data_IF_737760714205
#
_entry.id   IF_737760714205
#
_cell.length_a   1.000
_cell.length_b   1.000
_cell.length_c   1.000
_cell.angle_alpha   90.00
_cell.angle_beta   90.00
_cell.angle_gamma   90.00
#
_symmetry.space_group_name_H-M   'P 1'
#
loop_
_entity.id
_entity.type
_entity.pdbx_description
1 polymer ?
#
# COMPACT_ATOMS: atom_id res chain seq x y z
N UNK A 1 35.15 25.92 3.09
CA UNK A 1 35.59 25.71 4.77
C UNK A 1 33.72 25.72 5.19
N UNK A 2 32.87 24.79 5.40
CA UNK A 2 31.64 24.77 5.31
C UNK A 2 31.41 22.88 5.91
N UNK A 3 32.41 22.53 6.97
CA UNK A 3 32.01 21.35 7.20
C UNK A 3 32.01 21.27 8.75
N UNK A 4 31.53 22.28 9.50
CA UNK A 4 30.81 22.41 11.14
C UNK A 4 29.66 21.47 11.38
N UNK A 5 28.43 21.63 10.83
CA UNK A 5 27.39 20.62 11.25
C UNK A 5 27.57 19.54 11.72
N UNK A 6 28.62 18.53 11.08
CA UNK A 6 28.41 16.89 10.97
C UNK A 6 28.77 16.50 12.11
N UNK A 7 30.20 17.21 12.73
CA UNK A 7 31.14 16.62 13.91
C UNK A 7 30.33 17.11 14.79
N UNK A 8 29.07 17.96 15.32
CA UNK A 8 28.19 18.44 16.20
C UNK A 8 26.79 17.35 16.57
N UNK A 9 26.71 17.07 15.18
CA UNK A 9 25.85 16.03 15.51
C UNK A 9 26.37 14.54 16.09
N UNK A 10 27.08 14.48 15.98
CA UNK A 10 27.82 12.91 16.18
C UNK A 10 28.15 13.10 18.06
N UNK A 11 28.54 13.57 18.25
CA UNK A 11 28.64 14.16 20.03
C UNK A 11 27.74 13.80 20.42
N UNK A 12 26.18 14.20 20.09
CA UNK A 12 25.06 14.50 20.89
C UNK A 12 24.37 13.24 20.45
N UNK A 13 24.64 12.22 19.25
CA UNK A 13 24.34 10.70 19.49
C UNK A 13 24.73 9.91 20.01
N UNK A 14 26.10 9.92 20.39
CA UNK A 14 26.71 9.39 21.11
C UNK A 14 26.71 8.44 23.41
N UNK A 15 25.93 10.62 23.08
CA UNK A 15 25.91 10.82 24.69
C UNK A 15 24.64 9.91 25.07
N UNK A 16 23.66 9.14 23.97
CA UNK A 16 21.98 8.86 24.27
C UNK A 16 21.87 7.08 24.51
N UNK A 17 23.11 6.63 24.42
CA UNK A 17 23.13 5.26 24.41
C UNK A 17 23.38 4.57 25.90
N UNK A 18 23.29 5.15 26.64
CA UNK A 18 23.32 4.68 28.38
C UNK A 18 21.95 4.48 28.99
N UNK A 19 22.02 3.71 29.84
CA UNK A 19 20.50 3.11 30.57
C UNK A 19 19.86 2.22 30.21
N UNK A 20 19.07 0.96 29.78
CA UNK A 20 18.85 0.16 31.09
C UNK A 20 18.41 -0.87 30.42
N UNK A 21 18.92 -1.93 31.78
CA UNK A 21 18.81 -3.39 31.20
C UNK A 21 17.80 -3.84 31.67
N UNK A 22 17.78 -5.54 31.09
CA UNK A 22 17.33 -6.88 30.98
C UNK A 22 16.24 -6.89 32.41
N UNK A 23 14.96 -7.94 31.58
CA UNK A 23 14.40 -8.90 31.96
C UNK A 23 13.75 -9.67 31.26
N UNK A 24 13.77 -11.03 31.38
CA UNK A 24 12.68 -11.78 30.84
C UNK A 24 12.02 -12.44 30.94
N UNK A 25 10.77 -12.90 30.23
CA UNK A 25 9.81 -14.05 30.42
C UNK A 25 9.46 -14.71 29.19
N UNK A 26 9.97 -16.24 29.47
CA UNK A 26 9.00 -16.77 28.58
C UNK A 26 7.80 -16.90 28.94
N UNK A 27 6.73 -17.79 28.02
CA UNK A 27 5.77 -18.07 27.86
C UNK A 27 5.59 -19.17 26.46
N UNK A 28 5.30 -20.45 26.34
CA UNK A 28 4.82 -21.42 25.56
C UNK A 28 3.76 -21.59 25.22
N UNK A 29 3.36 -21.61 23.89
CA UNK A 29 1.83 -22.36 23.54
C UNK A 29 1.94 -22.22 22.05
N UNK A 30 2.28 -22.91 20.90
CA UNK A 30 1.40 -24.21 20.36
C UNK A 30 -0.03 -24.13 20.60
N UNK A 31 -0.48 -23.93 19.49
CA UNK A 31 -1.71 -24.22 18.88
C UNK A 31 -1.85 -24.17 17.88
N UNK A 32 -1.77 -24.99 16.49
CA UNK A 32 -2.32 -26.21 16.31
C UNK A 32 -3.73 -25.91 16.03
N UNK A 33 -4.16 -25.79 15.25
CA UNK A 33 -5.29 -26.29 14.09
C UNK A 33 -5.75 -26.12 12.82
N UNK A 34 -4.45 -27.45 11.39
CA UNK A 34 -4.89 -27.34 10.37
C UNK A 34 -6.57 -28.27 10.74
N UNK A 35 -7.41 -27.45 9.59
CA UNK A 35 -8.56 -28.18 9.90
C UNK A 35 -8.86 -27.98 8.35
N UNK A 36 -8.83 -29.12 7.55
CA UNK A 36 -9.89 -29.70 6.64
C UNK A 36 -10.45 -28.63 5.41
N UNK A 37 -9.71 -28.85 4.45
CA UNK A 37 -10.42 -29.63 3.36
C UNK A 37 -11.82 -29.51 3.10
N UNK A 38 -12.83 -28.60 2.59
CA UNK A 38 -13.77 -28.45 1.89
C UNK A 38 -13.60 -28.73 0.16
N UNK A 39 -13.19 -29.79 -0.53
CA UNK A 39 -13.50 -30.04 -1.45
C UNK A 39 -14.83 -30.01 -1.74
N UNK A 40 -15.58 -28.73 -2.35
CA UNK A 40 -16.79 -28.52 -2.98
C UNK A 40 -16.44 -28.56 -4.54
N UNK A 41 -16.77 -29.85 -5.48
CA UNK A 41 -16.56 -30.26 -6.43
C UNK A 41 -18.14 -29.79 -7.05
N UNK A 42 -18.30 -28.98 -8.53
CA UNK A 42 -19.12 -29.27 -9.27
C UNK A 42 -20.67 -29.35 -8.76
N UNK A 43 -21.42 -28.62 -8.77
CA UNK A 43 -22.75 -28.67 -9.91
C UNK A 43 -23.59 -27.63 -10.27
N UNK A 44 -23.36 -27.44 -11.54
CA UNK A 44 -23.79 -26.47 -12.78
C UNK A 44 -25.58 -26.66 -12.34
N UNK A 45 -26.01 -25.32 -12.70
CA UNK A 45 -27.31 -25.23 -12.79
C UNK A 45 -27.49 -24.29 -13.82
N UNK A 46 -27.48 -24.59 -14.71
CA UNK A 46 -28.19 -23.78 -15.91
C UNK A 46 -29.29 -23.69 -15.99
N UNK A 47 -29.69 -22.03 -16.15
CA UNK A 47 -31.47 -21.84 -16.70
C UNK A 47 -30.89 -20.69 -16.88
N UNK A 48 -31.65 -19.96 -18.08
CA UNK A 48 -31.56 -18.95 -19.07
C UNK A 48 -32.56 -17.65 -17.88
N UNK A 49 -31.68 -16.51 -17.54
CA UNK A 49 -32.49 -15.26 -17.10
C UNK A 49 -32.38 -14.28 -18.72
N UNK A 50 -33.24 -14.94 -19.56
CA UNK A 50 -33.56 -13.75 -21.07
C UNK A 50 -33.63 -12.81 -19.89
N UNK A 51 -33.36 -11.19 -20.69
CA UNK A 51 -33.71 -9.64 -20.18
C UNK A 51 -34.24 -9.44 -18.99
N UNK A 52 -33.35 -8.64 -19.02
CA UNK A 52 -33.12 -7.00 -18.48
C UNK A 52 -31.58 -6.18 -19.01
N UNK A 53 -31.92 -5.66 -20.20
CA UNK A 53 -31.40 -4.75 -20.83
C UNK A 53 -31.79 -3.42 -19.88
N UNK A 54 -30.85 -2.88 -19.97
CA UNK A 54 -30.44 -1.33 -19.80
C UNK A 54 -30.68 -1.20 -17.46
N UNK A 55 -29.32 -1.50 -17.17
CA UNK A 55 -28.50 -0.72 -16.67
C UNK A 55 -27.92 -0.09 -17.00
N UNK A 56 -27.86 1.42 -18.12
CA UNK A 56 -27.01 2.20 -18.48
C UNK A 56 -26.15 2.24 -17.38
N UNK A 57 -24.53 1.29 -18.25
CA UNK A 57 -23.47 1.64 -18.08
C UNK A 57 -23.39 3.11 -18.21
N UNK A 58 -23.65 4.26 -16.92
CA UNK A 58 -23.46 5.80 -17.60
C UNK A 58 -21.83 5.41 -17.32
N UNK A 59 -21.54 6.11 -18.23
CA UNK A 59 -19.50 6.59 -18.89
C UNK A 59 -19.66 7.40 -17.61
N UNK A 60 -19.41 6.68 -16.15
CA UNK A 60 -18.63 7.40 -15.21
C UNK A 60 -17.71 8.77 -15.68
N UNK A 61 -18.51 9.47 -16.07
CA UNK A 61 -17.73 11.38 -16.75
C UNK A 61 -16.43 11.02 -15.83
N UNK A 62 -15.39 10.20 -16.49
CA UNK A 62 -14.08 11.09 -16.01
C UNK A 62 -13.88 12.17 -16.77
N UNK A 63 -14.05 12.78 -15.53
CA UNK A 63 -12.71 14.09 -15.13
C UNK A 63 -11.40 13.30 -15.38
N UNK A 64 -11.08 13.51 -16.99
CA UNK A 64 -9.90 12.66 -17.61
C UNK A 64 -9.15 13.12 -16.91
N UNK A 65 -8.86 12.73 -15.21
CA UNK A 65 -7.53 13.05 -14.26
C UNK A 65 -6.81 12.07 -14.71
N UNK A 66 -5.55 12.85 -15.48
CA UNK A 66 -4.31 12.18 -15.78
C UNK A 66 -3.97 11.85 -14.75
N UNK A 67 -4.07 10.22 -14.33
CA UNK A 67 -3.51 9.74 -13.24
C UNK A 67 -1.88 9.57 -13.44
N UNK A 68 -1.24 9.75 -14.26
CA UNK A 68 0.33 9.54 -14.13
C UNK A 68 0.72 10.83 -14.00
N UNK A 69 0.20 12.09 -14.38
CA UNK A 69 0.86 13.35 -13.22
C UNK A 69 0.37 13.78 -12.07
N UNK A 70 -1.12 12.71 -11.62
CA UNK A 70 -1.24 13.11 -10.34
C UNK A 70 -0.39 12.13 -9.76
N UNK A 71 0.09 11.05 -9.86
CA UNK A 71 0.78 10.03 -9.11
C UNK A 71 3.03 10.84 -9.37
N UNK A 72 2.98 11.63 -10.13
CA UNK A 72 4.23 12.56 -10.60
C UNK A 72 4.26 13.73 -9.55
N UNK A 73 2.97 14.40 -9.24
CA UNK A 73 2.61 15.33 -8.02
C UNK A 73 2.92 15.11 -6.55
N UNK A 74 2.28 13.65 -6.80
CA UNK A 74 2.52 13.44 -4.65
C UNK A 74 3.70 12.66 -4.30
N UNK A 75 4.51 12.30 -5.48
CA UNK A 75 5.88 12.18 -5.18
C UNK A 75 7.02 13.30 -4.69
N UNK A 76 6.96 14.32 -4.72
CA UNK A 76 7.30 15.33 -4.55
C UNK A 76 9.02 15.23 -4.72
N UNK A 77 9.17 14.87 -5.95
CA UNK A 77 10.59 14.35 -6.00
C UNK A 77 11.69 13.27 -4.99
N UNK A 78 10.59 12.60 -4.56
CA UNK A 78 11.30 12.05 -3.23
C UNK A 78 11.73 10.53 -3.45
N UNK A 79 11.11 10.24 -4.84
CA UNK A 79 11.79 8.83 -5.72
C UNK A 79 11.26 9.35 -7.07
N UNK A 80 11.80 7.78 -8.06
CA UNK A 80 11.71 8.69 -9.24
C UNK A 80 10.36 7.81 -9.85
N UNK A 81 9.58 8.14 -10.56
CA UNK A 81 7.90 7.48 -11.17
C UNK A 81 8.45 5.68 -11.33
N UNK A 82 9.48 6.05 -12.55
CA UNK A 82 9.63 4.47 -13.00
C UNK A 82 9.65 3.58 -11.37
N UNK A 83 10.10 4.11 -10.81
CA UNK A 83 10.12 2.67 -9.21
C UNK A 83 9.12 2.79 -9.26
N UNK A 84 7.60 3.08 -8.70
CA UNK A 84 6.39 3.08 -8.77
C UNK A 84 5.86 2.12 -9.77
N UNK A 85 6.21 2.97 -11.19
CA UNK A 85 5.52 2.24 -12.56
C UNK A 85 5.76 1.07 -12.97
N UNK A 86 7.05 0.11 -12.42
CA UNK A 86 7.40 -1.22 -12.59
C UNK A 86 7.43 -2.06 -11.26
N UNK A 87 6.45 -1.58 -10.33
CA UNK A 87 6.24 -2.44 -9.34
C UNK A 87 5.24 -3.38 -9.44
N UNK A 88 5.16 -4.48 -9.11
CA UNK A 88 4.17 -5.60 -9.25
C UNK A 88 3.51 -5.82 -7.95
N UNK A 89 2.29 -5.67 -7.43
CA UNK A 89 1.92 -6.06 -6.29
C UNK A 89 0.09 -5.78 -5.95
N UNK A 90 -0.21 -6.55 -5.41
CA UNK A 90 -1.75 -6.74 -4.85
C UNK A 90 -2.81 -4.98 -4.79
N UNK A 91 -3.58 -5.46 -4.40
CA UNK A 91 -4.48 -4.22 -4.03
C UNK A 91 -4.04 -3.75 -2.63
N UNK A 92 -3.50 -4.79 -1.63
CA UNK A 92 -3.20 -4.79 -0.48
C UNK A 92 -2.27 -4.22 -0.37
N UNK A 93 -1.24 -5.30 -1.03
CA UNK A 93 0.53 -4.73 -0.92
C UNK A 93 0.12 -2.89 -1.08
N UNK A 94 -0.28 -2.42 -1.87
CA UNK A 94 -0.52 -1.15 -2.50
C UNK A 94 -0.76 -0.17 -1.31
N UNK A 95 -1.52 -0.26 -0.70
CA UNK A 95 -2.62 0.22 0.15
C UNK A 95 -1.28 0.15 1.26
N UNK A 96 -1.16 -0.59 1.91
CA UNK A 96 0.06 -0.60 2.98
C UNK A 96 1.18 0.14 2.65
N UNK A 97 1.81 0.51 1.23
CA UNK A 97 3.03 0.83 0.69
C UNK A 97 2.24 2.45 0.73
N UNK A 98 1.62 2.85 0.08
CA UNK A 98 1.11 4.30 0.27
C UNK A 98 0.37 4.96 1.65
N UNK A 99 -0.26 4.49 2.39
CA UNK A 99 -0.18 4.33 3.89
C UNK A 99 0.94 4.52 4.59
N UNK A 100 2.18 3.77 4.50
CA UNK A 100 3.42 4.32 4.73
C UNK A 100 3.85 5.49 4.54
N UNK A 101 4.06 6.07 2.93
CA UNK A 101 3.90 7.01 2.62
C UNK A 101 3.17 8.33 2.95
N UNK A 102 2.25 7.96 3.02
CA UNK A 102 1.27 9.01 3.61
C UNK A 102 1.91 9.39 5.17
N UNK A 103 2.14 7.96 6.14
CA UNK A 103 2.61 8.10 7.04
C UNK A 103 4.48 8.98 7.35
N UNK A 104 4.82 8.96 5.77
CA UNK A 104 6.21 9.84 5.88
C UNK A 104 5.75 11.45 5.47
N UNK A 105 5.22 11.37 5.20
CA UNK A 105 4.28 12.68 4.49
C UNK A 105 3.78 13.23 3.60
N UNK A 106 3.40 11.91 2.48
CA UNK A 106 3.19 11.85 1.46
C UNK A 106 1.66 12.62 1.46
N UNK A 107 1.23 13.46 0.37
CA UNK A 107 -0.14 14.04 1.05
C UNK A 107 -0.94 13.36 -0.41
N UNK A 108 -1.47 12.03 0.14
CA UNK A 108 -2.47 11.66 -0.78
C UNK A 108 -3.84 11.31 0.11
N UNK A 109 -4.85 11.52 -0.29
CA UNK A 109 -6.00 11.51 0.51
C UNK A 109 -6.39 10.23 -0.12
N UNK A 110 -7.66 10.06 1.19
CA UNK A 110 -8.49 8.57 0.31
C UNK A 110 -9.11 8.20 -1.62
N UNK A 111 -9.59 9.61 -1.33
CA UNK A 111 -9.73 9.42 -3.13
C UNK A 111 -9.12 8.82 -4.13
N UNK A 112 -8.04 9.70 -3.71
CA UNK A 112 -6.32 9.75 -4.80
C UNK A 112 -5.97 8.63 -4.80
N UNK A 113 -5.81 7.74 -3.43
CA UNK A 113 -4.96 6.88 -2.84
C UNK A 113 -6.13 5.44 -3.82
N UNK A 114 -7.45 5.61 -3.36
CA UNK A 114 -7.91 4.36 -4.48
C UNK A 114 -7.54 4.81 -6.05
N UNK A 115 -7.56 5.69 -6.77
CA UNK A 115 -7.14 6.18 -7.86
C UNK A 115 -6.23 5.59 -8.22
N UNK A 116 -5.03 6.20 -7.35
CA UNK A 116 -3.57 5.66 -7.67
C UNK A 116 -3.58 3.80 -7.87
N UNK A 117 -4.48 3.10 -7.20
CA UNK A 117 -3.93 1.86 -6.56
C UNK A 117 -4.92 1.16 -7.93
N UNK A 118 -5.99 2.14 -8.44
CA UNK A 118 -6.80 1.11 -9.52
C UNK A 118 -6.04 1.55 -10.77
N UNK A 119 -5.47 2.33 -10.85
CA UNK A 119 -4.44 2.90 -12.00
C UNK A 119 -3.16 1.46 -12.17
N UNK A 120 -2.38 1.87 -11.34
CA UNK A 120 -1.32 0.70 -10.74
C UNK A 120 -1.76 -0.74 -11.08
N UNK A 121 -3.24 -1.52 -10.46
CA UNK A 121 -3.30 -2.72 -10.98
C UNK A 121 -4.05 -2.58 -12.17
N UNK A 122 -4.21 -2.09 -13.42
CA UNK A 122 -4.85 -2.06 -14.32
C UNK A 122 -3.67 -1.99 -15.79
N UNK A 123 -2.22 -1.76 -15.23
CA UNK A 123 -1.19 -1.39 -16.04
C UNK A 123 -0.52 -3.52 -16.37
#
# INVERSE_FOLDING_TARGET
MKQFPRLFFVVVFILMIGISACAPKTDTAVMSQVNATETNELAQAETPFADLQATETAPLETKTIDVETLILEKLQNNHSIDRVLAAQKTREEWNTTLDRMIGYGAKINEEEKKIIIDYLLSR
#
